data_IF_845252061698
#
_entry.id   IF_845252061698
#
_cell.length_a   1.000
_cell.length_b   1.000
_cell.length_c   1.000
_cell.angle_alpha   90.00
_cell.angle_beta   90.00
_cell.angle_gamma   90.00
#
_symmetry.space_group_name_H-M   'P 1'
#
loop_
_entity.id
_entity.type
_entity.pdbx_description
1 polymer ?
#
# COMPACT_ATOMS: atom_id res chain seq x y z
N UNK A 1 44.44 -38.27 -32.11
CA UNK A 1 45.70 -37.52 -31.17
C UNK A 1 45.11 -37.88 -29.64
N UNK A 2 45.89 -39.01 -29.19
CA UNK A 2 45.79 -39.73 -27.81
C UNK A 2 46.41 -39.19 -27.00
N UNK A 3 45.84 -39.38 -25.54
CA UNK A 3 46.27 -39.14 -24.41
C UNK A 3 45.98 -39.91 -23.29
N UNK A 4 46.90 -40.60 -22.88
CA UNK A 4 46.30 -41.93 -21.72
C UNK A 4 47.05 -41.21 -20.52
N UNK A 5 46.94 -41.36 -19.22
CA UNK A 5 47.22 -41.70 -17.92
C UNK A 5 48.45 -41.37 -16.87
N UNK A 6 48.02 -40.90 -15.84
CA UNK A 6 49.11 -41.31 -14.25
C UNK A 6 49.25 -40.15 -14.06
N UNK A 7 49.50 -39.76 -12.43
CA UNK A 7 50.00 -41.02 -11.25
C UNK A 7 49.08 -40.07 -10.19
N UNK A 8 48.61 -40.74 -8.98
CA UNK A 8 48.15 -40.38 -7.84
C UNK A 8 49.56 -41.77 -7.29
N UNK A 9 50.55 -41.62 -6.01
CA UNK A 9 49.85 -41.11 -5.05
C UNK A 9 51.67 -41.48 -4.47
N UNK A 10 52.20 -40.98 -3.57
CA UNK A 10 52.94 -41.12 -2.15
C UNK A 10 53.80 -40.50 -1.42
N UNK A 11 53.21 -39.95 -0.12
CA UNK A 11 53.40 -39.55 1.11
C UNK A 11 54.79 -39.37 1.28
N UNK A 12 55.04 -38.19 2.60
CA UNK A 12 55.89 -38.35 3.57
C UNK A 12 55.82 -37.04 4.31
N UNK A 13 55.06 -37.33 5.70
CA UNK A 13 55.10 -36.67 6.34
C UNK A 13 56.62 -36.35 7.37
N UNK A 14 56.85 -35.17 8.39
CA UNK A 14 57.05 -35.04 9.69
C UNK A 14 57.66 -33.47 9.23
N UNK A 15 58.09 -32.11 10.20
CA UNK A 15 57.39 -32.27 11.72
C UNK A 15 57.43 -30.78 11.81
N UNK A 16 56.32 -30.00 12.90
CA UNK A 16 56.51 -29.17 13.90
C UNK A 16 57.13 -27.28 13.43
N UNK A 17 56.26 -26.68 13.48
CA UNK A 17 56.82 -25.28 14.57
C UNK A 17 55.37 -24.46 15.06
N UNK A 18 54.88 -24.71 16.14
CA UNK A 18 53.58 -24.11 16.19
C UNK A 18 53.71 -22.22 16.30
N UNK A 19 53.11 -21.55 16.04
CA UNK A 19 52.63 -20.03 16.09
C UNK A 19 51.18 -19.77 16.32
N UNK A 20 51.17 -19.57 17.40
CA UNK A 20 49.48 -19.29 18.08
C UNK A 20 49.28 -17.70 17.16
N UNK A 21 47.96 -17.74 16.39
CA UNK A 21 47.58 -16.53 16.11
C UNK A 21 46.50 -15.99 17.69
N UNK A 22 46.95 -14.35 17.16
CA UNK A 22 45.85 -13.72 18.62
C UNK A 22 44.67 -13.89 17.99
N UNK A 23 43.61 -14.31 19.42
CA UNK A 23 42.14 -14.39 19.31
C UNK A 23 41.69 -12.82 19.09
N UNK A 24 41.18 -12.40 17.86
CA UNK A 24 41.01 -10.96 17.82
C UNK A 24 39.68 -11.14 18.79
N UNK A 25 39.04 -10.40 20.18
CA UNK A 25 37.75 -10.17 20.26
C UNK A 25 37.28 -8.84 19.43
N UNK A 26 36.23 -9.89 19.03
CA UNK A 26 35.07 -8.67 18.03
C UNK A 26 34.47 -8.27 19.52
N UNK A 27 35.08 -6.28 19.65
CA UNK A 27 34.02 -5.29 19.82
C UNK A 27 33.30 -5.49 18.87
N UNK A 28 32.09 -5.22 19.55
CA UNK A 28 30.62 -4.66 19.07
C UNK A 28 30.47 -3.42 18.47
N UNK A 29 30.91 -3.17 17.38
CA UNK A 29 30.67 -1.89 16.79
C UNK A 29 29.16 -1.34 17.03
N UNK A 30 29.02 -0.77 17.72
CA UNK A 30 27.80 0.80 17.79
C UNK A 30 28.27 1.13 16.57
N UNK A 31 27.09 0.93 15.72
CA UNK A 31 26.77 1.73 14.40
C UNK A 31 26.89 3.52 14.95
N UNK A 32 28.05 4.01 14.44
CA UNK A 32 27.64 5.65 14.45
C UNK A 32 26.34 6.09 13.21
N UNK A 33 25.85 6.73 13.47
CA UNK A 33 25.04 7.09 12.32
C UNK A 33 26.09 8.40 11.72
N UNK A 34 26.59 7.94 10.80
CA UNK A 34 27.17 8.99 9.44
C UNK A 34 26.12 9.12 8.37
N UNK A 35 25.97 10.13 8.20
CA UNK A 35 24.81 10.55 7.07
C UNK A 35 24.00 10.80 7.16
N UNK A 36 22.91 11.99 7.20
CA UNK A 36 21.68 12.24 6.67
C UNK A 36 21.24 11.17 5.31
N UNK A 37 21.21 10.26 5.14
CA UNK A 37 20.36 9.54 3.51
C UNK A 37 19.29 10.35 3.71
N UNK A 38 19.21 11.26 2.61
CA UNK A 38 18.43 12.18 2.12
C UNK A 38 16.95 11.08 2.20
N UNK A 39 15.90 11.29 2.76
CA UNK A 39 14.89 10.60 2.96
C UNK A 39 14.47 10.88 1.05
N UNK A 40 13.57 9.39 0.66
CA UNK A 40 13.68 9.23 -0.80
C UNK A 40 12.78 10.49 -1.33
N UNK A 41 12.95 10.85 -2.56
CA UNK A 41 11.74 11.77 -3.17
C UNK A 41 10.67 11.24 -4.06
N UNK A 42 9.45 11.70 -4.45
CA UNK A 42 8.99 11.33 -5.58
C UNK A 42 9.53 11.94 -6.77
N UNK A 43 9.41 11.17 -8.05
CA UNK A 43 9.80 11.79 -9.20
C UNK A 43 11.08 12.42 -9.28
N UNK A 44 12.14 11.68 -8.28
CA UNK A 44 13.78 12.23 -8.42
C UNK A 44 14.75 11.87 -9.41
N UNK A 45 13.87 11.24 -10.79
CA UNK A 45 15.00 11.40 -11.80
C UNK A 45 13.91 12.42 -12.95
N UNK A 46 14.61 12.55 -14.26
CA UNK A 46 14.06 13.32 -15.04
C UNK A 46 12.91 13.16 -15.06
N UNK A 47 12.46 14.56 -15.58
CA UNK A 47 10.59 14.18 -15.75
C UNK A 47 10.45 13.74 -17.75
N UNK A 48 11.61 13.94 -18.02
CA UNK A 48 11.95 14.13 -19.61
C UNK A 48 10.79 14.91 -20.13
N UNK A 49 10.49 15.05 -21.25
CA UNK A 49 10.46 16.20 -22.17
C UNK A 49 8.90 15.59 -23.18
N UNK A 50 8.39 14.96 -22.63
CA UNK A 50 7.33 14.22 -23.82
C UNK A 50 6.04 15.09 -22.99
N UNK A 51 6.17 16.08 -23.33
CA UNK A 51 4.24 16.93 -22.56
C UNK A 51 3.95 17.98 -23.58
N UNK A 52 2.48 18.12 -23.67
CA UNK A 52 1.95 18.84 -24.87
C UNK A 52 2.11 20.19 -24.54
N UNK A 53 2.49 20.82 -23.42
CA UNK A 53 2.85 21.95 -22.74
C UNK A 53 3.85 22.14 -21.60
N UNK A 54 4.03 23.56 -21.42
CA UNK A 54 5.36 23.54 -20.38
C UNK A 54 4.28 23.64 -19.10
N UNK A 55 2.73 23.69 -18.94
CA UNK A 55 2.05 24.08 -17.87
C UNK A 55 1.88 22.37 -16.93
N UNK A 56 2.23 21.77 -17.44
CA UNK A 56 2.63 20.73 -17.05
C UNK A 56 3.81 19.73 -16.43
N UNK A 57 5.19 19.98 -16.87
CA UNK A 57 6.12 19.93 -16.25
C UNK A 57 6.64 21.32 -15.00
N UNK A 58 5.67 22.55 -15.61
CA UNK A 58 5.43 23.69 -14.00
C UNK A 58 4.75 22.97 -12.89
N UNK A 59 3.36 22.39 -13.37
CA UNK A 59 3.03 21.63 -12.27
C UNK A 59 3.23 20.52 -11.43
N UNK A 60 4.39 20.08 -11.90
CA UNK A 60 5.40 18.64 -11.29
C UNK A 60 6.27 19.50 -10.37
N UNK A 61 6.89 20.47 -10.76
CA UNK A 61 8.06 21.57 -9.85
C UNK A 61 7.06 21.72 -9.14
N UNK A 62 5.88 22.33 -9.18
CA UNK A 62 5.47 23.32 -8.22
C UNK A 62 4.63 22.30 -6.79
N UNK A 63 4.50 20.83 -7.29
CA UNK A 63 4.24 20.42 -6.52
C UNK A 63 5.02 19.56 -5.91
N UNK A 64 6.46 19.04 -6.30
CA UNK A 64 7.42 18.59 -5.90
C UNK A 64 8.35 19.63 -4.71
N UNK A 65 8.02 21.10 -5.20
CA UNK A 65 8.51 21.80 -4.36
C UNK A 65 7.57 22.56 -2.78
N UNK A 66 6.92 21.64 -2.52
CA UNK A 66 5.68 22.10 -1.66
C UNK A 66 6.35 21.23 -0.17
N UNK A 67 6.44 21.51 0.69
CA UNK A 67 6.95 21.41 1.57
C UNK A 67 6.02 20.18 2.71
N UNK A 68 4.84 20.54 2.61
CA UNK A 68 3.75 19.61 2.63
C UNK A 68 4.09 18.04 1.71
N UNK A 69 4.22 18.35 1.23
CA UNK A 69 3.78 16.93 0.08
C UNK A 69 5.31 15.93 0.32
N UNK A 70 6.35 17.01 0.64
CA UNK A 70 7.73 16.17 0.60
C UNK A 70 7.79 15.87 2.21
N UNK A 71 6.66 16.43 3.59
CA UNK A 71 7.07 16.06 4.34
C UNK A 71 5.51 14.79 4.65
N UNK A 72 4.93 14.85 3.77
CA UNK A 72 4.20 13.61 3.83
C UNK A 72 5.05 11.91 3.02
N UNK A 73 6.09 12.06 2.58
CA UNK A 73 6.75 11.40 2.55
C UNK A 73 5.93 10.26 1.19
N UNK A 74 5.19 10.20 0.30
CA UNK A 74 3.82 9.14 -0.03
C UNK A 74 4.57 7.99 -0.31
N UNK A 75 4.22 7.09 0.23
CA UNK A 75 4.49 5.46 -0.22
C UNK A 75 3.94 5.87 -1.70
N UNK A 76 2.60 5.98 -2.06
CA UNK A 76 1.72 5.29 -3.25
C UNK A 76 2.24 6.30 -4.03
N UNK A 77 3.38 7.26 -4.43
CA UNK A 77 3.95 8.07 -5.45
C UNK A 77 5.55 7.54 -5.47
N UNK A 78 6.00 7.37 -4.44
CA UNK A 78 7.23 6.59 -3.83
C UNK A 78 7.49 5.00 -4.81
N UNK A 79 6.51 4.50 -4.79
CA UNK A 79 6.29 2.96 -5.12
C UNK A 79 7.07 2.81 -6.96
N UNK A 80 6.30 4.07 -7.50
CA UNK A 80 6.71 3.85 -9.09
C UNK A 80 7.72 4.91 -9.61
N UNK A 81 7.93 5.77 -8.73
CA UNK A 81 8.68 6.98 -9.42
C UNK A 81 9.76 7.47 -8.86
N UNK A 82 10.34 7.01 -7.71
CA UNK A 82 11.49 6.94 -6.84
C UNK A 82 12.59 5.94 -6.93
N UNK A 83 13.68 6.82 -7.42
CA UNK A 83 14.88 5.84 -7.52
C UNK A 83 15.25 5.81 -6.27
N UNK A 84 15.69 6.83 -5.39
CA UNK A 84 16.10 6.27 -4.09
C UNK A 84 15.00 5.74 -3.03
N UNK A 85 13.75 5.24 -3.91
CA UNK A 85 13.13 4.61 -2.85
C UNK A 85 13.15 2.89 -3.23
N UNK A 86 13.63 3.09 -4.70
CA UNK A 86 14.07 1.80 -4.95
C UNK A 86 15.80 1.19 -4.32
N UNK A 87 16.46 2.76 -3.87
CA UNK A 87 17.46 2.05 -3.59
C UNK A 87 17.33 1.83 -2.21
N UNK A 88 16.15 2.45 -1.03
CA UNK A 88 15.77 2.24 0.34
C UNK A 88 15.33 1.12 0.16
N UNK A 89 15.05 0.52 -0.54
CA UNK A 89 14.25 -0.93 -0.38
C UNK A 89 15.36 -2.16 -0.08
N UNK A 90 16.56 -1.35 -0.62
CA UNK A 90 17.74 -2.37 -0.69
C UNK A 90 18.26 -2.70 0.60
N UNK A 91 17.84 -1.68 1.46
CA UNK A 91 18.05 -1.95 2.65
C UNK A 91 17.55 -1.91 3.75
N UNK A 92 17.51 -2.69 5.11
CA UNK A 92 16.08 -3.14 5.67
C UNK A 92 16.47 -1.56 6.61
N UNK A 93 17.39 -0.70 6.80
CA UNK A 93 17.54 0.11 7.94
C UNK A 93 17.09 1.39 7.42
N UNK A 94 17.11 1.85 5.77
CA UNK A 94 16.67 3.05 4.87
C UNK A 94 15.28 2.71 4.52
N UNK A 95 14.84 1.44 4.78
CA UNK A 95 13.14 1.08 4.46
C UNK A 95 13.08 1.68 5.61
N UNK A 96 12.98 1.03 6.47
CA UNK A 96 12.44 1.04 7.72
C UNK A 96 12.22 2.70 8.33
N UNK A 97 13.63 3.55 8.20
CA UNK A 97 13.09 4.99 8.27
C UNK A 97 12.50 5.26 6.95
N UNK A 98 12.54 4.97 5.77
CA UNK A 98 11.23 5.53 5.11
C UNK A 98 9.80 5.39 5.61
N UNK A 99 9.81 4.26 5.85
CA UNK A 99 8.52 3.80 6.55
C UNK A 99 8.07 4.80 7.41
N UNK A 100 8.65 4.94 8.37
CA UNK A 100 8.81 5.43 9.60
C UNK A 100 8.44 7.23 9.29
N UNK A 101 8.97 7.61 8.52
CA UNK A 101 8.84 9.20 8.15
C UNK A 101 7.45 9.06 7.29
N UNK A 102 7.24 8.66 6.77
CA UNK A 102 5.54 8.40 5.77
C UNK A 102 4.57 8.05 6.87
N UNK A 103 4.79 7.03 8.27
CA UNK A 103 3.46 6.87 8.79
C UNK A 103 3.67 8.01 10.18
N UNK A 104 4.80 8.69 10.38
CA UNK A 104 5.05 10.34 11.13
C UNK A 104 4.05 11.10 10.66
N UNK A 105 3.48 11.17 9.34
CA UNK A 105 3.20 12.39 8.82
C UNK A 105 1.76 12.47 9.16
N UNK A 106 1.28 13.70 8.91
CA UNK A 106 -0.06 14.08 9.67
C UNK A 106 -0.68 13.46 8.03
N UNK A 107 -1.59 12.54 8.41
CA UNK A 107 -2.18 11.71 7.67
C UNK A 107 -3.46 12.81 7.23
N UNK A 108 -4.62 13.54 7.28
CA UNK A 108 -5.46 14.51 7.14
C UNK A 108 -5.12 14.95 6.55
N UNK A 109 -4.06 15.77 6.45
CA UNK A 109 -3.35 17.20 6.03
C UNK A 109 -2.35 16.25 4.49
N UNK A 110 -1.84 15.15 4.60
CA UNK A 110 -1.75 14.85 3.48
C UNK A 110 -2.66 14.22 2.69
N UNK A 111 -3.28 13.70 3.02
CA UNK A 111 -4.30 13.13 2.58
C UNK A 111 -5.37 13.99 1.78
N UNK A 112 -5.53 15.58 2.09
CA UNK A 112 -6.25 16.60 2.21
C UNK A 112 -5.59 17.34 0.81
N UNK A 113 -3.89 17.34 0.85
CA UNK A 113 -2.86 18.02 -0.12
C UNK A 113 -3.08 17.14 -1.48
N UNK A 114 -3.14 15.74 -1.10
CA UNK A 114 -3.41 14.92 -2.41
C UNK A 114 -4.83 14.52 -3.32
N UNK A 115 -5.76 14.65 -2.57
CA UNK A 115 -6.79 14.94 -3.26
C UNK A 115 -7.13 16.09 -3.64
N UNK A 116 -6.09 17.64 -3.10
CA UNK A 116 -5.89 18.66 -4.03
C UNK A 116 -5.41 18.12 -5.08
N UNK A 117 -4.36 17.52 -5.38
CA UNK A 117 -3.49 17.56 -6.67
C UNK A 117 -4.54 16.45 -7.62
N UNK A 118 -4.81 15.38 -6.94
CA UNK A 118 -5.56 14.64 -7.92
C UNK A 118 -6.95 15.16 -8.88
N UNK A 119 -7.38 16.72 -7.64
CA UNK A 119 -8.38 17.01 -8.75
C UNK A 119 -7.43 18.06 -9.52
N UNK A 120 -6.61 18.89 -9.50
CA UNK A 120 -5.75 19.86 -10.08
C UNK A 120 -5.50 19.39 -11.09
N UNK A 121 -4.61 18.05 -11.60
CA UNK A 121 -3.83 17.40 -12.29
C UNK A 121 -4.64 17.33 -13.55
N UNK A 122 -6.16 17.56 -13.46
CA UNK A 122 -6.94 16.87 -14.52
C UNK A 122 -7.20 18.12 -15.65
N UNK A 123 -6.66 19.37 -14.55
CA UNK A 123 -6.93 20.91 -15.49
C UNK A 123 -5.70 20.98 -16.54
N UNK A 124 -6.55 21.61 -17.66
CA UNK A 124 -5.61 21.93 -18.74
C UNK A 124 -4.50 22.65 -18.49
N UNK A 125 -4.63 23.67 -17.11
CA UNK A 125 -3.57 24.17 -16.93
C UNK A 125 -2.23 23.82 -16.09
N UNK A 126 -2.49 22.47 -15.77
CA UNK A 126 -1.81 21.53 -15.04
C UNK A 126 -1.38 20.69 -16.31
N UNK A 127 -1.98 19.49 -16.06
CA UNK A 127 -1.55 18.63 -16.55
C UNK A 127 -2.79 17.91 -17.34
N UNK A 128 -3.81 18.47 -18.06
CA UNK A 128 -5.32 17.62 -17.77
C UNK A 128 -5.08 17.34 -19.74
N UNK A 129 -4.16 18.16 -20.70
CA UNK A 129 -4.19 17.16 -21.65
C UNK A 129 -3.21 15.77 -22.15
N UNK A 130 -2.06 16.17 -21.31
CA UNK A 130 -1.30 14.64 -21.12
C UNK A 130 -1.90 13.97 -20.26
N UNK A 131 -2.73 14.00 -19.52
CA UNK A 131 -3.95 12.72 -18.58
C UNK A 131 -4.68 12.22 -19.65
N UNK A 132 -4.93 12.92 -20.47
CA UNK A 132 -5.87 12.69 -21.47
C UNK A 132 -5.47 11.83 -22.49
N UNK A 133 -4.35 11.94 -22.65
CA UNK A 133 -3.15 11.11 -23.70
C UNK A 133 -2.65 10.40 -23.22
N UNK A 134 -3.37 9.78 -21.67
CA UNK A 134 -2.25 8.43 -21.17
C UNK A 134 -1.15 8.71 -20.89
N UNK A 135 0.00 9.98 -20.57
CA UNK A 135 1.12 10.39 -20.41
C UNK A 135 1.35 9.31 -19.39
N UNK A 136 2.32 8.44 -19.26
CA UNK A 136 3.07 7.78 -17.93
C UNK A 136 3.28 8.94 -16.78
N UNK A 137 4.01 9.48 -17.18
CA UNK A 137 4.40 10.48 -15.62
C UNK A 137 3.30 10.81 -15.13
N UNK A 138 2.22 11.55 -16.28
CA UNK A 138 1.00 12.21 -15.43
C UNK A 138 -0.05 11.19 -14.90
N UNK A 139 -0.20 9.73 -15.47
CA UNK A 139 -0.77 8.79 -14.65
C UNK A 139 -0.75 7.94 -13.61
N UNK A 140 0.88 8.14 -13.69
CA UNK A 140 1.60 7.69 -12.29
C UNK A 140 1.20 8.61 -11.47
N UNK A 141 1.45 9.98 -11.57
CA UNK A 141 1.54 11.18 -10.21
C UNK A 141 -0.30 11.09 -10.47
N UNK A 142 -1.32 10.71 -11.04
CA UNK A 142 -2.43 10.90 -10.70
C UNK A 142 -3.17 9.58 -10.48
N UNK A 143 -2.90 8.49 -10.50
CA UNK A 143 -3.02 7.07 -9.40
C UNK A 143 -2.49 7.40 -8.10
N UNK A 144 -1.13 7.63 -8.19
CA UNK A 144 -0.19 7.91 -6.98
C UNK A 144 -0.97 9.08 -6.00
N UNK A 145 -1.81 10.13 -6.61
CA UNK A 145 -2.55 10.69 -6.09
C UNK A 145 -3.73 9.93 -5.11
N UNK A 146 -4.38 9.54 -5.76
CA UNK A 146 -5.58 9.14 -5.18
C UNK A 146 -5.38 7.60 -4.62
N UNK A 147 -4.39 6.72 -4.78
CA UNK A 147 -4.10 5.73 -4.14
C UNK A 147 -3.33 6.16 -2.48
N UNK A 148 -3.41 7.44 -2.17
CA UNK A 148 -2.31 7.71 -1.30
C UNK A 148 -3.28 7.01 0.39
N UNK A 149 -4.38 7.39 0.46
CA UNK A 149 -5.16 7.06 1.75
C UNK A 149 -5.22 5.18 2.19
N UNK A 150 -5.26 4.63 1.20
CA UNK A 150 -5.12 3.20 1.12
C UNK A 150 -3.44 3.10 1.20
N UNK A 151 -2.82 3.64 0.59
CA UNK A 151 -1.10 3.20 0.57
C UNK A 151 -0.43 3.52 1.84
N UNK A 152 -0.78 4.87 2.64
CA UNK A 152 -0.92 5.14 3.88
C UNK A 152 -1.23 4.11 4.91
N UNK A 153 -2.55 3.57 5.10
CA UNK A 153 -3.06 2.56 5.78
C UNK A 153 -1.88 1.45 5.19
N UNK A 154 -1.83 0.69 4.05
CA UNK A 154 -1.13 -0.50 4.49
C UNK A 154 -0.12 -0.56 4.70
N UNK A 155 0.78 0.80 4.22
CA UNK A 155 1.95 0.59 4.36
C UNK A 155 2.93 0.92 6.02
N UNK A 156 1.62 1.73 6.86
CA UNK A 156 1.92 1.52 8.39
C UNK A 156 1.66 0.63 8.85
N UNK A 157 1.00 -0.53 7.89
CA UNK A 157 0.47 -1.89 9.08
C UNK A 157 1.68 -2.41 9.21
N UNK A 158 1.83 -2.77 10.43
CA UNK A 158 3.10 -4.00 11.03
C UNK A 158 2.64 -4.86 11.42
N UNK A 159 3.17 -5.96 11.67
CA UNK A 159 3.61 -7.49 12.04
C UNK A 159 3.57 -7.77 14.23
N UNK A 160 3.26 -8.85 14.77
CA UNK A 160 3.14 -8.21 15.93
C UNK A 160 4.48 -8.35 16.73
N UNK A 161 5.50 -8.13 15.71
CA UNK A 161 6.99 -8.05 16.58
C UNK A 161 6.80 -6.57 16.13
N UNK A 162 5.94 -5.70 15.44
CA UNK A 162 6.26 -3.92 15.23
C UNK A 162 7.35 -3.70 13.62
N UNK A 163 7.16 -5.05 13.12
CA UNK A 163 8.18 -4.81 11.83
C UNK A 163 7.20 -4.42 10.68
N UNK A 164 7.41 -3.64 10.09
CA UNK A 164 6.31 -2.65 8.89
C UNK A 164 5.93 -4.09 7.97
N UNK A 165 5.01 -4.52 7.87
CA UNK A 165 4.30 -5.39 6.76
C UNK A 165 4.97 -5.22 5.10
N UNK A 166 4.78 -3.92 4.90
CA UNK A 166 5.76 -3.46 3.89
C UNK A 166 7.05 -4.28 3.39
N UNK A 167 7.73 -4.25 4.98
CA UNK A 167 9.07 -4.07 5.02
C UNK A 167 9.49 -5.87 4.93
N UNK A 168 8.26 -6.59 5.09
CA UNK A 168 8.50 -7.53 5.56
C UNK A 168 8.39 -8.21 4.19
N UNK A 169 7.23 -7.50 3.40
CA UNK A 169 7.22 -8.48 2.31
C UNK A 169 8.19 -8.27 0.93
N UNK A 170 8.63 -7.27 1.12
CA UNK A 170 9.96 -6.72 0.51
C UNK A 170 11.58 -7.81 0.82
N UNK A 171 11.36 -8.18 1.60
CA UNK A 171 12.77 -8.78 2.29
C UNK A 171 12.50 -10.54 2.06
N UNK A 172 10.91 -10.73 1.88
CA UNK A 172 11.05 -12.28 1.80
C UNK A 172 11.40 -13.14 0.91
N UNK A 173 12.65 -13.74 0.83
CA UNK A 173 13.30 -13.75 -0.47
C UNK A 173 12.53 -15.87 -0.40
N UNK A 174 11.41 -16.20 0.12
CA UNK A 174 10.35 -17.67 -0.21
C UNK A 174 9.56 -17.34 -0.87
N UNK A 175 9.06 -15.90 -0.26
CA UNK A 175 8.07 -15.34 -1.19
C UNK A 175 8.03 -14.40 -2.36
N UNK A 176 9.18 -13.95 -3.12
CA UNK A 176 9.21 -12.71 -3.52
C UNK A 176 8.30 -11.95 -4.34
N UNK A 177 7.28 -12.79 -4.43
CA UNK A 177 6.26 -11.54 -5.15
C UNK A 177 5.09 -10.91 -4.02
N UNK A 178 5.58 -11.32 -3.03
CA UNK A 178 4.94 -10.82 -1.83
C UNK A 178 4.56 -9.06 -1.79
N UNK A 179 5.78 -8.49 -2.45
CA UNK A 179 5.46 -6.58 -2.78
C UNK A 179 4.57 -6.38 -3.47
N UNK A 180 4.59 -7.29 -4.41
CA UNK A 180 3.72 -6.84 -5.83
C UNK A 180 1.92 -6.48 -5.37
N UNK A 181 2.07 -6.45 -4.18
CA UNK A 181 0.43 -6.29 -3.65
C UNK A 181 -0.05 -4.65 -3.54
N UNK A 182 1.08 -4.68 -2.95
CA UNK A 182 1.31 -2.96 -2.62
C UNK A 182 1.15 -2.43 -4.10
N UNK A 183 0.93 -2.80 -4.95
CA UNK A 183 1.18 -1.68 -6.63
C UNK A 183 -0.11 -1.70 -6.81
N UNK A 184 -1.22 -2.81 -6.50
CA UNK A 184 -2.85 -2.89 -6.42
C UNK A 184 -3.36 -1.71 -6.82
N UNK A 185 -3.17 -0.35 -5.17
CA UNK A 185 -3.41 0.39 -5.26
C UNK A 185 -3.55 1.51 -6.18
N UNK A 186 -2.54 1.54 -7.07
CA UNK A 186 -1.56 2.32 -8.36
C UNK A 186 -2.88 1.48 -8.93
N UNK A 187 -3.48 1.04 -9.42
CA UNK A 187 -4.26 0.32 -10.30
C UNK A 187 -3.29 -0.34 -11.73
N UNK A 188 -2.24 -0.87 -10.78
CA UNK A 188 -0.92 -2.16 -11.96
C UNK A 188 -1.93 -3.49 -10.80
N UNK A 189 -2.01 -4.29 -12.05
CA UNK A 189 -3.02 -5.69 -12.30
C UNK A 189 -1.63 -6.48 -11.76
N UNK A 190 -2.29 -7.51 -10.77
CA UNK A 190 -1.72 -8.73 -9.90
C UNK A 190 -1.06 -9.37 -10.97
N UNK A 191 0.39 -9.62 -11.47
CA UNK A 191 0.60 -10.37 -12.28
C UNK A 191 0.63 -12.00 -12.04
N UNK A 192 0.34 -12.62 -12.75
CA UNK A 192 -0.27 -13.99 -13.26
C UNK A 192 0.96 -15.14 -12.70
N UNK A 193 0.68 -16.05 -11.51
CA UNK A 193 1.11 -16.80 -10.85
C UNK A 193 1.92 -16.27 -9.67
N UNK A 194 1.93 -15.02 -9.35
CA UNK A 194 1.90 -14.02 -7.50
C UNK A 194 1.48 -15.30 -6.86
N UNK A 195 2.51 -15.61 -5.75
CA UNK A 195 2.98 -16.66 -4.96
C UNK A 195 3.42 -15.85 -3.43
N UNK A 196 2.41 -14.73 -2.88
CA UNK A 196 3.13 -14.09 -1.30
C UNK A 196 2.52 -14.87 -0.34
N UNK A 197 3.42 -14.34 0.30
CA UNK A 197 3.50 -15.70 2.24
C UNK A 197 2.09 -15.26 2.55
N UNK A 198 1.53 -16.23 2.89
CA UNK A 198 0.30 -16.31 3.24
C UNK A 198 0.51 -15.82 4.93
N UNK A 199 0.23 -14.96 5.29
CA UNK A 199 0.37 -14.55 6.90
C UNK A 199 -0.98 -13.35 7.27
N UNK A 200 -0.53 -12.67 8.50
CA UNK A 200 -1.35 -12.11 8.66
C UNK A 200 -1.23 -10.84 8.15
N UNK A 201 -0.57 -10.30 8.00
CA UNK A 201 0.06 -9.03 6.70
C UNK A 201 -0.71 -8.70 5.67
N UNK A 202 -0.73 -10.10 4.67
CA UNK A 202 -1.33 -10.39 3.78
C UNK A 202 -2.71 -10.09 4.40
N UNK A 203 -3.38 -10.61 4.72
CA UNK A 203 -4.46 -10.73 5.24
C UNK A 203 -5.08 -8.89 5.36
N UNK A 204 -4.26 -8.59 6.33
CA UNK A 204 -5.20 -7.20 7.02
C UNK A 204 -4.61 -6.26 5.98
N UNK A 205 -3.60 -6.66 5.51
CA UNK A 205 -3.37 -5.82 3.68
C UNK A 205 -4.88 -5.67 2.38
N UNK A 206 -5.06 -6.83 2.42
CA UNK A 206 -5.96 -7.14 1.61
C UNK A 206 -7.57 -6.64 1.83
N UNK A 207 -7.35 -7.20 3.32
CA UNK A 207 -8.93 -5.94 3.82
C UNK A 207 -9.19 -4.76 3.99
N UNK A 208 -8.02 -3.77 3.73
CA UNK A 208 -7.47 -2.56 3.57
C UNK A 208 -7.86 -2.41 2.03
N UNK A 209 -7.71 -2.91 1.88
CA UNK A 209 -7.71 -3.10 -0.35
C UNK A 209 -9.27 -2.94 -0.33
N UNK A 210 -9.92 -3.83 -0.07
CA UNK A 210 -11.13 -4.56 0.19
C UNK A 210 -12.18 -3.10 0.18
N UNK A 211 -11.92 -2.82 1.39
CA UNK A 211 -12.73 -1.20 1.62
C UNK A 211 -12.44 -0.11 0.69
N UNK A 212 -10.85 0.13 0.34
CA UNK A 212 -11.15 0.77 -0.25
C UNK A 212 -11.44 0.86 -1.89
N UNK A 213 -11.02 -0.99 -2.47
CA UNK A 213 -12.18 -0.56 -3.57
C UNK A 213 -13.52 -0.98 -3.42
N UNK A 214 -14.52 -0.45 -2.17
CA UNK A 214 -15.96 -0.21 -2.66
C UNK A 214 -15.72 1.09 -3.20
N UNK A 215 -15.29 2.16 -3.63
CA UNK A 215 -15.17 3.10 -4.26
C UNK A 215 -14.86 3.11 -5.83
N UNK A 216 -15.56 2.96 -6.46
CA UNK A 216 -15.55 2.61 -8.03
C UNK A 216 -14.34 3.89 -8.45
N UNK A 217 -14.00 4.85 -7.92
CA UNK A 217 -13.40 6.34 -8.47
C UNK A 217 -12.30 5.88 -8.34
N UNK A 218 -11.72 4.83 -7.56
CA UNK A 218 -10.27 4.54 -7.14
C UNK A 218 -9.99 3.20 -8.12
N UNK A 219 -8.55 3.67 -8.82
CA UNK A 219 -8.11 2.59 -9.59
C UNK A 219 -8.07 0.94 -9.16
N UNK A 220 -8.21 1.03 -8.09
CA UNK A 220 -8.24 -0.26 -7.35
C UNK A 220 -9.37 -1.17 -7.71
N UNK A 221 -10.38 -0.83 -7.42
CA UNK A 221 -12.04 -1.15 -8.31
C UNK A 221 -11.92 -1.92 -8.81
N UNK A 222 -11.47 -1.78 -10.12
CA UNK A 222 -11.05 -2.64 -10.96
C UNK A 222 -10.59 -3.69 -11.04
N UNK A 223 -9.05 -4.00 -10.42
CA UNK A 223 -8.18 -5.05 -9.90
C UNK A 223 -8.56 -5.39 -8.89
N UNK A 224 -9.45 -4.94 -7.40
CA UNK A 224 -9.14 -5.94 -6.88
C UNK A 224 -9.94 -7.48 -6.77
N UNK A 225 -11.26 -7.47 -7.26
CA UNK A 225 -11.60 -8.68 -7.68
C UNK A 225 -10.67 -10.00 -7.97
N UNK A 226 -9.93 -9.97 -9.02
CA UNK A 226 -9.43 -10.78 -9.74
C UNK A 226 -7.82 -10.87 -9.13
N UNK A 227 -7.62 -9.76 -8.24
CA UNK A 227 -6.40 -10.35 -7.39
C UNK A 227 -6.77 -11.40 -5.78
N UNK A 228 -7.88 -10.87 -5.40
CA UNK A 228 -8.70 -11.47 -4.38
C UNK A 228 -8.70 -12.99 -5.16
N UNK A 229 -9.11 -13.37 -5.81
CA UNK A 229 -9.33 -14.67 -6.74
C UNK A 229 -8.01 -15.33 -6.63
N UNK A 230 -7.08 -14.49 -7.09
CA UNK A 230 -5.28 -14.95 -7.66
C UNK A 230 -4.87 -15.45 -5.36
N UNK A 231 -5.33 -14.57 -4.70
CA UNK A 231 -4.90 -14.40 -3.12
C UNK A 231 -5.69 -15.91 -2.47
N UNK A 232 -6.52 -15.88 -3.09
CA UNK A 232 -7.76 -17.45 -2.48
C UNK A 232 -7.32 -18.76 -2.80
N UNK A 233 -6.87 -18.17 -4.28
CA UNK A 233 -5.92 -19.95 -4.87
C UNK A 233 -4.50 -20.36 -4.45
N UNK A 234 -4.00 -18.97 -3.96
CA UNK A 234 -2.08 -19.39 -3.15
C UNK A 234 -2.59 -19.68 -1.49
N UNK A 235 -3.35 -18.62 -1.41
CA UNK A 235 -3.34 -18.94 0.01
C UNK A 235 -4.41 -19.43 1.36
N UNK A 236 -5.54 -20.09 0.01
CA UNK A 236 -6.57 -20.93 0.63
C UNK A 236 -8.02 -19.52 0.06
N UNK A 237 -8.94 -20.64 0.41
CA UNK A 237 -10.60 -20.09 0.02
C UNK A 237 -10.74 -18.91 1.54
N UNK A 238 -11.20 -17.64 0.44
CA UNK A 238 -11.72 -16.76 1.62
C UNK A 238 -10.90 -15.88 2.26
N UNK A 239 -9.24 -16.09 1.98
CA UNK A 239 -8.21 -15.59 2.53
C UNK A 239 -8.06 -14.31 2.60
N UNK A 240 -8.60 -13.72 1.05
CA UNK A 240 -8.74 -12.25 0.73
C UNK A 240 -10.23 -11.98 1.01
N UNK A 241 -10.48 -11.13 2.00
CA UNK A 241 -12.18 -10.28 2.08
C UNK A 241 -12.74 -10.07 1.05
N UNK A 242 -13.81 -10.61 0.11
CA UNK A 242 -14.55 -9.83 -0.93
C UNK A 242 -14.93 -8.46 -0.54
N UNK A 243 -15.25 -7.52 -1.17
CA UNK A 243 -15.44 -5.95 -1.46
C UNK A 243 -16.77 -5.97 -0.60
N UNK A 244 -16.37 -5.64 0.57
CA UNK A 244 -17.71 -4.99 1.20
C UNK A 244 -18.17 -3.99 0.42
N UNK A 245 -19.49 -4.54 -0.09
CA UNK A 245 -20.39 -3.54 -0.68
C UNK A 245 -20.96 -3.09 0.69
N UNK A 246 -20.96 -1.65 0.91
CA UNK A 246 -21.31 -0.87 2.25
C UNK A 246 -22.65 -1.31 2.38
N UNK A 247 -23.03 -2.39 2.69
CA UNK A 247 -24.52 -2.87 2.97
C UNK A 247 -24.62 -1.89 4.15
N UNK A 248 -25.66 -0.52 3.93
CA UNK A 248 -25.32 0.64 4.77
C UNK A 248 -26.90 -0.38 5.49
N UNK A 249 -26.58 -1.25 6.80
CA UNK A 249 -27.85 -1.44 7.58
C UNK A 249 -28.14 -0.38 8.13
N UNK A 250 -29.40 0.12 7.84
CA UNK A 250 -30.77 0.97 7.93
C UNK A 250 -31.22 0.04 9.12
N UNK A 251 -31.09 -0.21 10.03
CA UNK A 251 -31.90 -0.03 11.29
C UNK A 251 -33.10 0.39 10.88
N UNK A 252 -34.23 -0.29 10.15
CA UNK A 252 -35.13 0.07 10.72
C UNK A 252 -35.88 -0.79 11.02
N UNK A 253 -36.11 -1.44 12.71
CA UNK A 253 -36.85 -1.84 12.98
C UNK A 253 -37.87 -1.92 12.93
N UNK A 254 -38.46 -2.88 11.74
CA UNK A 254 -39.76 -3.08 11.26
C UNK A 254 -40.62 -4.28 12.73
N UNK A 255 -41.10 -2.91 13.44
CA UNK A 255 -42.11 -3.37 14.51
C UNK A 255 -43.54 -4.39 13.25
N UNK A 256 -42.88 -5.60 13.82
CA UNK A 256 -43.81 -6.69 13.08
C UNK A 256 -44.86 -6.36 14.21
N UNK A 257 -45.90 -5.26 14.27
CA UNK A 257 -47.45 -5.72 14.99
C UNK A 257 -47.43 -7.53 14.41
N UNK A 258 -47.70 -7.93 15.32
CA UNK A 258 -48.86 -9.46 14.86
C UNK A 258 -50.34 -8.93 15.17
N UNK A 259 -51.40 -9.02 14.01
CA UNK A 259 -52.74 -8.77 13.77
C UNK A 259 -53.51 -9.96 14.89
N UNK A 260 -54.84 -9.52 15.19
CA UNK A 260 -55.75 -9.86 16.68
C UNK A 260 -55.29 -9.26 18.39
N UNK A 261 -55.74 -8.11 17.94
CA UNK A 261 -56.95 -7.66 19.09
C UNK A 261 -57.57 -6.65 19.39
N UNK A 262 -58.64 -7.05 18.50
CA UNK A 262 -60.35 -6.43 18.43
C UNK A 262 -60.69 -6.39 20.05
N UNK A 263 -60.36 -5.76 21.06
CA UNK A 263 -60.81 -6.24 22.42
C UNK A 263 -61.26 -4.82 23.28
N UNK A 264 -62.09 -4.41 22.96
CA UNK A 264 -62.71 -3.33 23.85
C UNK A 264 -61.79 -2.47 25.46
N UNK A 265 -61.97 -1.24 24.95
CA UNK A 265 -61.99 -0.84 26.52
C UNK A 265 -63.09 0.79 25.95
N UNK A 266 -63.88 0.56 27.16
CA UNK A 266 -65.15 1.55 27.43
C UNK A 266 -64.61 3.00 27.96
N UNK A 267 -65.02 4.28 27.23
CA UNK A 267 -65.09 4.84 27.67
C UNK A 267 -66.77 5.79 27.78
N UNK A 268 -67.21 5.76 29.11
CA UNK A 268 -69.09 6.42 28.92
C UNK A 268 -68.74 7.96 28.69
N UNK A 269 -69.24 8.84 28.25
CA UNK A 269 -69.60 9.88 28.33
C UNK A 269 -71.37 10.09 27.86
N UNK A 270 -72.46 10.21 28.87
CA UNK A 270 -73.61 10.69 28.76
C UNK A 270 -73.47 12.02 28.53
N UNK A 271 -74.40 12.19 27.11
CA UNK A 271 -74.88 13.41 27.55
C UNK A 271 -76.44 12.97 26.62
N UNK A 272 -77.66 13.46 27.20
CA UNK A 272 -79.25 13.90 26.90
C UNK A 272 -79.35 13.80 25.38
N UNK A 273 -80.36 13.35 24.88
CA UNK A 273 -80.89 13.47 23.71
C UNK A 273 -82.57 14.18 24.03
N UNK A 274 -82.87 15.15 23.44
CA UNK A 274 -84.77 14.92 23.04
C UNK A 274 -85.36 16.50 23.40
N UNK A 275 -85.54 17.10 22.44
CA UNK A 275 -86.90 17.69 22.33
C UNK A 275 -87.01 18.45 21.20
N UNK A 276 -88.03 17.55 20.52
CA UNK A 276 -88.80 18.14 19.24
C UNK A 276 -90.08 17.07 19.10
N UNK A 277 -91.38 17.80 19.21
CA UNK A 277 -92.70 17.39 18.77
C UNK A 277 -93.24 16.29 19.29
#
# INVERSE_FOLDING_TARGET
MQLQARQEETSASISSSGVAAPISTAAISTATSTGSSSLPTPFDSSLGNNFTSPSCPNFFRKFLSNDTLTDCLPLSLLLQTSNSFFKAERSPVLLAQTLDASCSANFTSCSASMASLANRIKDDSACGADLRMENPMVVQAYTGFLAYDTLYQAGCLTDGDGNYCFSNAVSNYTAPTSSYIYYLPLGVQLPAGTEPACNACLENTMQIFAQAAANDSLPLSDDYSSAAQMIDTACGPSFAIAVATTQQTNAAASLSAPPWTLGALVLSALVCGYLVG
#
